data_IF_209006684245
#
_entry.id   IF_209006684245
#
_cell.length_a   1.000
_cell.length_b   1.000
_cell.length_c   1.000
_cell.angle_alpha   90.00
_cell.angle_beta   90.00
_cell.angle_gamma   90.00
#
_symmetry.space_group_name_H-M   'P 1'
#
loop_
_entity.id
_entity.type
_entity.pdbx_description
1 polymer ?
#
# COMPACT_ATOMS: atom_id res chain seq x y z
N UNK A 1 -16.17 -55.19 0.19
CA UNK A 1 -16.57 -53.71 0.29
C UNK A 1 -15.63 -53.51 1.95
N UNK A 2 -14.40 -53.22 1.80
CA UNK A 2 -13.97 -53.04 3.04
C UNK A 2 -14.06 -51.03 3.34
N UNK A 3 -14.44 -51.04 4.69
CA UNK A 3 -14.21 -49.68 4.96
C UNK A 3 -12.98 -49.45 6.11
N UNK A 4 -12.29 -48.95 5.52
CA UNK A 4 -10.93 -49.36 6.03
C UNK A 4 -11.04 -47.45 6.94
N UNK A 5 -11.44 -48.49 8.64
CA UNK A 5 -11.15 -46.86 9.63
C UNK A 5 -9.82 -46.25 9.40
N UNK A 6 -10.73 -44.70 9.64
CA UNK A 6 -9.09 -44.25 10.36
C UNK A 6 -9.03 -44.34 11.59
N UNK A 7 -7.50 -45.00 11.87
CA UNK A 7 -7.12 -45.29 12.69
C UNK A 7 -6.69 -43.41 13.26
N UNK A 8 -7.20 -42.55 14.31
CA UNK A 8 -6.51 -42.48 15.28
C UNK A 8 -5.42 -42.65 15.93
N UNK A 9 -4.68 -42.93 15.76
CA UNK A 9 -3.50 -43.25 16.63
C UNK A 9 -3.24 -42.52 18.22
N UNK A 10 -3.76 -43.14 18.78
CA UNK A 10 -3.38 -42.77 20.18
C UNK A 10 -2.31 -42.98 20.70
N UNK A 11 -1.83 -41.48 20.69
CA UNK A 11 -0.43 -40.81 21.02
C UNK A 11 -0.27 -41.53 22.82
N UNK A 12 -0.09 -42.86 23.23
CA UNK A 12 -0.33 -42.99 24.49
C UNK A 12 1.44 -42.77 24.62
N UNK A 13 1.82 -41.86 25.25
CA UNK A 13 3.08 -41.58 25.85
C UNK A 13 3.05 -39.97 26.38
N UNK A 14 2.81 -39.46 27.81
CA UNK A 14 3.02 -38.27 28.21
C UNK A 14 4.51 -37.37 27.32
N UNK A 15 5.48 -38.41 27.22
CA UNK A 15 6.59 -37.63 26.47
C UNK A 15 6.71 -37.18 25.09
N UNK A 16 5.00 -37.86 23.92
CA UNK A 16 4.86 -37.18 22.83
C UNK A 16 3.95 -36.13 22.76
N UNK A 17 3.21 -36.02 24.13
CA UNK A 17 2.60 -35.05 24.02
C UNK A 17 3.10 -33.93 24.00
N UNK A 18 4.56 -33.95 24.55
CA UNK A 18 5.12 -32.84 24.97
C UNK A 18 5.91 -32.45 23.67
N UNK A 19 6.37 -33.38 22.81
CA UNK A 19 6.62 -33.05 21.35
C UNK A 19 5.65 -32.50 20.72
N UNK A 20 4.58 -32.87 20.56
CA UNK A 20 3.30 -32.17 20.06
C UNK A 20 2.89 -30.25 20.52
N UNK A 21 3.25 -30.33 21.94
CA UNK A 21 3.24 -29.20 22.89
C UNK A 21 4.16 -28.19 21.79
N UNK A 22 5.18 -28.56 21.89
CA UNK A 22 6.32 -27.70 21.32
C UNK A 22 6.70 -27.33 20.18
N UNK A 23 6.18 -27.85 19.24
CA UNK A 23 5.90 -28.15 17.86
C UNK A 23 4.86 -26.70 17.34
N UNK A 24 3.69 -26.93 18.33
CA UNK A 24 3.22 -25.92 18.14
C UNK A 24 3.02 -24.59 18.95
N UNK A 25 4.38 -24.76 20.05
CA UNK A 25 4.57 -23.41 20.21
C UNK A 25 5.72 -22.92 19.49
N UNK A 26 6.74 -23.29 19.26
CA UNK A 26 7.40 -23.10 17.78
C UNK A 26 6.53 -22.59 16.43
N UNK A 27 5.62 -23.18 15.98
CA UNK A 27 4.69 -22.47 14.97
C UNK A 27 4.34 -21.08 15.46
N UNK A 28 3.81 -21.05 16.71
CA UNK A 28 3.46 -19.77 17.22
C UNK A 28 4.31 -19.14 17.27
N UNK A 29 5.55 -19.49 17.31
CA UNK A 29 6.41 -18.26 17.43
C UNK A 29 6.97 -17.61 16.07
N UNK A 30 6.88 -18.51 15.07
CA UNK A 30 7.55 -18.36 13.79
C UNK A 30 6.34 -17.29 13.21
N UNK A 31 5.23 -17.78 13.49
CA UNK A 31 3.80 -16.82 13.21
C UNK A 31 3.83 -15.29 13.68
N UNK A 32 4.15 -15.16 14.73
CA UNK A 32 4.57 -14.17 15.92
C UNK A 32 5.67 -13.29 14.92
N UNK A 33 6.73 -13.64 14.76
CA UNK A 33 7.75 -13.29 14.04
C UNK A 33 7.54 -12.39 12.48
N UNK A 34 6.61 -13.49 11.72
CA UNK A 34 6.01 -12.77 10.33
C UNK A 34 5.17 -11.78 10.57
N UNK A 35 4.69 -11.64 11.46
CA UNK A 35 3.56 -10.43 11.77
C UNK A 35 4.26 -9.05 12.05
N UNK A 36 6.11 -9.12 11.79
CA UNK A 36 6.18 -7.89 12.27
C UNK A 36 6.30 -6.82 11.22
N UNK A 37 5.91 -6.00 10.74
CA UNK A 37 5.19 -5.22 9.84
C UNK A 37 6.90 -4.89 9.24
N UNK A 38 6.74 -4.92 8.00
CA UNK A 38 8.19 -4.44 7.44
C UNK A 38 9.02 -2.82 8.26
N UNK A 39 9.66 -2.60 8.93
CA UNK A 39 10.21 -1.12 9.41
C UNK A 39 10.38 -0.53 8.44
N UNK A 40 9.41 0.32 8.09
CA UNK A 40 9.77 1.73 7.31
C UNK A 40 10.56 2.37 9.06
N UNK A 41 12.11 2.46 8.89
CA UNK A 41 12.96 3.05 9.38
C UNK A 41 12.40 4.99 8.78
N UNK A 42 11.65 5.74 9.97
CA UNK A 42 11.64 6.50 9.62
C UNK A 42 12.84 7.20 8.75
N UNK A 43 13.00 7.45 7.76
CA UNK A 43 14.23 8.52 7.07
C UNK A 43 13.98 9.37 7.58
N UNK A 44 15.48 9.88 7.66
CA UNK A 44 16.18 11.17 8.07
C UNK A 44 16.66 12.10 7.40
N UNK A 45 16.91 12.07 6.19
CA UNK A 45 17.30 12.56 4.82
C UNK A 45 16.03 13.11 5.09
N UNK A 46 16.85 14.30 3.55
CA UNK A 46 16.10 15.05 2.74
C UNK A 46 14.54 14.35 2.06
N UNK A 47 14.87 13.25 1.64
CA UNK A 47 13.39 12.69 0.60
C UNK A 47 12.60 12.48 2.02
N UNK A 48 12.76 12.27 3.43
CA UNK A 48 11.74 11.57 4.46
C UNK A 48 10.90 13.67 4.32
N UNK A 49 11.91 14.73 4.22
CA UNK A 49 11.36 16.09 4.37
C UNK A 49 10.48 15.98 3.60
N UNK A 50 10.62 15.94 2.03
CA UNK A 50 9.93 15.67 1.17
C UNK A 50 8.40 15.02 1.09
N UNK A 51 8.88 13.67 1.47
CA UNK A 51 7.64 13.12 1.68
C UNK A 51 6.78 13.82 2.70
N UNK A 52 7.19 14.28 3.80
CA UNK A 52 6.26 14.78 4.89
C UNK A 52 5.65 15.84 4.31
N UNK A 53 6.39 16.93 3.32
CA UNK A 53 5.60 17.99 3.39
C UNK A 53 4.42 17.79 2.36
N UNK A 54 4.69 16.63 1.30
CA UNK A 54 3.38 16.21 0.18
C UNK A 54 2.34 15.08 1.29
N UNK A 55 2.62 14.74 2.06
CA UNK A 55 1.86 14.39 2.97
C UNK A 55 0.81 15.56 3.86
N UNK A 56 1.47 16.67 4.10
CA UNK A 56 0.69 17.42 4.66
C UNK A 56 -0.30 18.66 3.72
N UNK A 57 0.60 18.63 2.14
CA UNK A 57 -0.22 19.76 1.54
C UNK A 57 -1.30 18.81 0.68
N UNK A 58 -1.40 17.39 0.39
CA UNK A 58 -2.48 17.03 0.14
C UNK A 58 -3.54 16.82 0.21
N UNK A 59 -4.15 16.82 1.71
CA UNK A 59 -5.17 16.79 2.00
C UNK A 59 -5.72 18.47 2.09
N UNK A 60 -5.32 19.45 1.47
CA UNK A 60 -4.84 20.91 1.72
C UNK A 60 -5.48 20.89 0.31
N UNK A 61 -5.18 20.70 -0.80
CA UNK A 61 -5.29 20.27 -1.73
C UNK A 61 -7.06 19.87 -2.18
N UNK A 62 -7.21 19.16 -1.59
CA UNK A 62 -8.55 17.63 -1.78
C UNK A 62 -9.48 18.95 -1.11
N UNK A 63 -9.13 18.96 0.12
CA UNK A 63 -10.02 20.46 0.78
C UNK A 63 -10.37 21.48 -0.19
N UNK A 64 -9.33 22.08 -0.47
CA UNK A 64 -9.78 23.42 -1.72
C UNK A 64 -10.35 22.98 -3.00
N UNK A 65 -10.51 21.58 -3.34
CA UNK A 65 -11.16 21.50 -4.27
C UNK A 65 -12.28 21.40 -4.42
N UNK A 66 -12.77 20.62 -2.97
CA UNK A 66 -13.92 20.09 -2.55
C UNK A 66 -14.52 21.35 -2.05
N UNK A 67 -14.31 22.60 -1.71
CA UNK A 67 -14.91 23.42 -1.01
C UNK A 67 -14.96 24.67 -2.20
N UNK A 68 -13.90 24.52 -3.16
CA UNK A 68 -14.38 25.49 -4.51
C UNK A 68 -15.07 24.77 -5.63
N UNK A 69 -15.66 23.56 -5.40
CA UNK A 69 -16.48 22.38 -6.49
C UNK A 69 -15.86 22.04 -7.51
N UNK A 70 -14.32 22.21 -8.02
CA UNK A 70 -13.55 21.45 -8.57
C UNK A 70 -13.32 20.71 -8.99
N UNK A 71 -12.73 19.51 -9.89
CA UNK A 71 -12.32 18.08 -9.97
C UNK A 71 -11.50 17.86 -9.12
N UNK A 72 -11.64 16.59 -7.82
CA UNK A 72 -10.21 16.34 -6.91
C UNK A 72 -9.05 15.67 -7.61
N UNK A 73 -9.53 14.82 -8.49
CA UNK A 73 -8.98 14.15 -9.58
C UNK A 73 -7.44 14.89 -10.38
N UNK A 74 -8.22 15.97 -10.61
CA UNK A 74 -7.39 16.85 -11.50
C UNK A 74 -6.50 17.83 -10.92
N UNK A 75 -7.11 18.59 -9.71
CA UNK A 75 -6.55 19.47 -8.59
C UNK A 75 -5.37 18.70 -8.09
N UNK A 76 -5.24 17.70 -8.16
CA UNK A 76 -4.58 16.49 -7.11
C UNK A 76 -3.62 16.11 -8.29
N UNK A 77 -3.69 15.64 -9.31
CA UNK A 77 -2.89 15.71 -10.50
C UNK A 77 -1.46 16.46 -10.37
N UNK A 78 -2.48 17.98 -11.09
CA UNK A 78 -1.66 19.25 -11.32
C UNK A 78 -0.48 19.41 -9.88
N UNK A 79 -1.37 19.58 -9.07
CA UNK A 79 -0.32 19.35 -7.84
C UNK A 79 0.93 18.45 -7.44
N UNK A 80 0.42 17.08 -7.69
CA UNK A 80 1.43 16.01 -7.92
C UNK A 80 2.56 16.56 -8.87
N UNK A 81 1.93 16.77 -9.69
CA UNK A 81 3.21 16.94 -10.89
C UNK A 81 4.07 18.02 -10.91
N UNK A 82 3.24 18.89 -10.37
CA UNK A 82 3.86 20.71 -9.46
C UNK A 82 5.27 19.81 -8.57
N UNK A 83 4.84 19.06 -7.89
CA UNK A 83 5.24 18.79 -6.77
C UNK A 83 6.71 17.70 -7.12
N UNK A 84 6.94 16.78 -7.97
CA UNK A 84 7.64 16.16 -8.96
C UNK A 84 8.37 16.95 -9.14
N UNK A 85 8.27 18.19 -9.91
CA UNK A 85 9.20 18.72 -11.28
C UNK A 85 10.07 19.31 -9.98
N UNK A 86 8.93 20.13 -8.56
CA UNK A 86 10.06 20.96 -7.71
C UNK A 86 10.85 19.77 -7.06
N UNK A 87 10.73 18.57 -6.59
CA UNK A 87 11.46 17.61 -6.06
C UNK A 87 12.89 17.59 -7.18
N UNK A 88 12.30 17.15 -8.17
CA UNK A 88 13.93 17.02 -9.52
C UNK A 88 14.86 18.14 -9.41
N UNK A 89 14.15 19.57 -9.26
CA UNK A 89 15.13 20.94 -9.18
C UNK A 89 16.17 20.49 -7.65
N UNK A 90 15.38 19.98 -6.60
CA UNK A 90 17.03 19.31 -5.32
C UNK A 90 16.85 17.87 -6.10
N UNK A 91 17.47 17.58 -6.96
CA UNK A 91 17.96 16.63 -7.10
C UNK A 91 17.27 15.31 -6.75
N UNK A 92 16.14 15.38 -6.46
CA UNK A 92 15.72 14.08 -5.28
C UNK A 92 14.58 13.47 -6.51
N UNK A 93 14.45 12.25 -7.22
CA UNK A 93 14.04 11.63 -7.84
C UNK A 93 13.06 10.87 -7.46
N UNK A 94 11.86 11.83 -7.67
CA UNK A 94 10.40 11.81 -6.49
C UNK A 94 9.18 10.66 -7.94
N UNK A 95 8.87 9.78 -7.17
CA UNK A 95 7.68 8.94 -7.81
C UNK A 95 6.28 8.60 -7.05
N UNK A 96 4.87 8.93 -7.06
CA UNK A 96 4.58 9.11 -6.25
C UNK A 96 2.87 7.70 -7.11
N UNK A 97 2.44 7.35 -6.03
CA UNK A 97 1.05 6.68 -6.86
C UNK A 97 0.21 7.28 -5.70
N UNK A 98 -0.96 7.84 -6.07
CA UNK A 98 -1.98 8.55 -5.03
C UNK A 98 -3.32 7.74 -5.89
N UNK A 99 -3.94 7.18 -4.40
CA UNK A 99 -5.37 6.93 -4.32
C UNK A 99 -6.39 7.47 -3.47
N UNK A 100 -7.79 7.89 -4.38
CA UNK A 100 -8.67 8.49 -3.85
C UNK A 100 -9.89 8.35 -3.35
N UNK A 101 -10.23 7.87 -2.66
CA UNK A 101 -12.14 7.44 -2.45
C UNK A 101 -12.73 8.71 -2.23
N UNK A 102 -13.69 8.78 -2.81
CA UNK A 102 -14.90 9.96 -2.79
C UNK A 102 -16.10 9.69 -3.21
N UNK A 103 -17.00 9.87 -2.43
CA UNK A 103 -18.62 9.31 -3.04
C UNK A 103 -18.57 7.46 -3.38
N UNK A 104 -18.48 7.73 -4.92
CA UNK A 104 -19.49 6.27 -5.09
C UNK A 104 -17.99 5.50 -5.99
N UNK A 105 -16.64 6.13 -6.01
CA UNK A 105 -15.87 6.20 -6.78
C UNK A 105 -14.51 5.71 -6.39
N UNK A 106 -13.42 5.60 -6.56
CA UNK A 106 -11.74 5.30 -6.03
C UNK A 106 -11.06 5.60 -7.76
N UNK A 107 -10.06 6.84 -7.31
CA UNK A 107 -9.35 7.04 -8.23
C UNK A 107 -7.81 6.64 -7.85
N UNK A 108 -7.18 5.69 -8.63
CA UNK A 108 -5.94 5.44 -8.28
C UNK A 108 -5.19 6.42 -9.69
N UNK A 109 -4.31 6.97 -9.50
CA UNK A 109 -3.26 7.46 -10.49
C UNK A 109 -1.88 7.69 -10.15
N UNK A 110 -1.28 6.86 -11.31
CA UNK A 110 0.17 6.62 -11.54
C UNK A 110 0.81 7.61 -12.17
N UNK A 111 2.13 7.83 -11.25
CA UNK A 111 3.15 9.62 -10.84
C UNK A 111 4.42 8.59 -11.26
N UNK A 112 4.48 7.06 -11.07
CA UNK A 112 5.96 6.55 -10.51
C UNK A 112 6.31 6.18 -12.05
N UNK A 113 7.50 5.92 -12.21
CA UNK A 113 8.41 5.76 -13.24
C UNK A 113 8.33 4.52 -14.11
N UNK A 114 7.22 3.92 -13.53
CA UNK A 114 7.06 2.18 -14.25
C UNK A 114 5.27 2.02 -13.62
N UNK A 115 5.16 0.68 -15.30
CA UNK A 115 3.77 0.19 -14.81
C UNK A 115 3.56 -0.10 -12.90
N UNK A 116 2.26 -0.66 -12.66
CA UNK A 116 1.63 -0.96 -11.02
C UNK A 116 1.10 -1.45 -11.65
N UNK A 117 0.45 -2.91 -11.32
CA UNK A 117 -0.63 -3.85 -11.16
C UNK A 117 -1.23 -3.84 -9.75
N UNK A 118 -2.87 -3.30 -10.47
CA UNK A 118 -3.47 -3.39 -9.08
C UNK A 118 -4.03 -4.78 -9.19
N UNK A 119 -4.45 -5.10 -8.15
CA UNK A 119 -5.44 -6.46 -7.55
C UNK A 119 -6.57 -5.85 -6.38
N UNK A 120 -7.63 -5.89 -7.10
CA UNK A 120 -9.32 -5.75 -6.76
C UNK A 120 -10.10 -6.63 -6.53
N UNK A 121 -11.28 -6.30 -5.87
CA UNK A 121 -12.13 -7.60 -5.83
C UNK A 121 -13.05 -8.03 -6.93
N UNK A 122 -13.01 -7.42 -8.27
CA UNK A 122 -13.52 -7.89 -9.56
C UNK A 122 -12.06 -7.96 -10.28
N UNK A 123 -11.07 -7.57 -10.10
CA UNK A 123 -9.91 -8.82 -11.26
C UNK A 123 -8.64 -8.41 -10.82
N UNK A 124 -8.41 -8.19 -12.23
CA UNK A 124 -6.11 -7.63 -11.68
C UNK A 124 -6.11 -6.67 -13.11
N UNK A 125 -5.78 -5.35 -12.67
CA UNK A 125 -5.69 -4.35 -13.89
C UNK A 125 -4.05 -3.75 -13.95
N UNK A 126 -3.54 -3.43 -14.75
CA UNK A 126 -2.14 -2.92 -15.26
C UNK A 126 -2.55 -1.35 -15.66
N UNK A 127 -1.67 -0.48 -14.71
CA UNK A 127 -1.96 0.92 -14.91
C UNK A 127 -0.02 1.45 -15.80
N UNK A 128 -0.69 2.33 -16.60
CA UNK A 128 0.50 2.90 -17.01
C UNK A 128 0.98 3.90 -16.35
N UNK A 129 2.53 4.33 -16.75
CA UNK A 129 2.93 6.09 -15.95
C UNK A 129 1.68 7.02 -16.79
N UNK A 130 1.58 7.79 -15.49
CA UNK A 130 0.42 8.88 -15.72
C UNK A 130 -0.18 8.61 -16.34
N UNK A 131 -1.22 7.44 -16.20
CA UNK A 131 -2.10 6.95 -16.24
C UNK A 131 -3.05 7.11 -14.64
N UNK A 132 -4.45 7.33 -15.23
CA UNK A 132 -5.62 7.00 -13.88
C UNK A 132 -6.34 6.17 -13.95
N UNK A 133 -6.53 4.99 -13.10
CA UNK A 133 -7.61 3.71 -13.29
C UNK A 133 -9.09 4.59 -12.34
N UNK A 134 -10.02 4.43 -12.47
CA UNK A 134 -11.15 4.69 -11.97
C UNK A 134 -11.72 3.07 -11.34
N UNK A 135 -11.94 3.07 -10.45
CA UNK A 135 -12.87 1.88 -9.90
C UNK A 135 -14.35 2.32 -9.13
N UNK A 136 -14.85 1.52 -9.44
CA UNK A 136 -16.20 1.37 -8.48
C UNK A 136 -15.81 1.08 -7.07
N UNK A 137 -16.88 2.06 -5.80
CA UNK A 137 -16.48 1.44 -4.39
C UNK A 137 -16.26 0.22 -3.88
N UNK A 138 -14.89 -0.07 -3.13
CA UNK A 138 -14.28 -1.10 -2.40
C UNK A 138 -13.29 -1.18 -1.30
N UNK A 139 -13.41 -1.96 -0.67
CA UNK A 139 -13.25 -1.79 0.59
C UNK A 139 -11.52 -1.71 0.73
N UNK A 140 -10.73 -2.71 0.01
CA UNK A 140 -9.14 -3.12 -0.76
C UNK A 140 -9.24 -3.05 -1.92
N UNK A 141 -7.98 -2.16 -2.37
CA UNK A 141 -7.03 -1.85 -2.96
C UNK A 141 -5.67 -2.78 -3.34
N UNK A 142 -5.01 -3.39 -3.70
CA UNK A 142 -3.34 -3.98 -3.62
C UNK A 142 -3.29 -3.25 -4.51
N UNK A 143 -1.35 -3.06 -4.32
CA UNK A 143 -1.15 -2.35 -5.53
C UNK A 143 0.48 -3.18 -5.45
N UNK A 144 0.69 -3.85 -6.57
CA UNK A 144 2.13 -4.29 -6.38
C UNK A 144 3.14 -3.51 -7.64
N UNK A 145 4.31 -2.86 -6.37
CA UNK A 145 5.12 -2.10 -6.70
C UNK A 145 6.48 -2.88 -6.41
N UNK A 146 7.53 -3.33 -7.68
CA UNK A 146 8.78 -4.11 -7.38
C UNK A 146 8.54 -5.05 -6.45
N UNK A 147 7.54 -5.69 -6.85
CA UNK A 147 7.56 -7.25 -6.63
C UNK A 147 6.57 -7.19 -4.95
N UNK A 148 6.57 -6.01 -4.25
CA UNK A 148 6.27 -6.04 -3.42
C UNK A 148 4.88 -4.95 -3.23
N UNK A 149 3.41 -6.02 -2.32
CA UNK A 149 2.44 -5.46 -2.39
C UNK A 149 2.21 -4.92 -1.24
N UNK A 150 0.90 -4.36 -1.73
CA UNK A 150 0.54 -2.96 -0.76
C UNK A 150 -0.48 -2.81 -0.36
N UNK A 151 -1.21 -3.33 0.65
CA UNK A 151 -2.81 -3.58 0.66
C UNK A 151 -3.31 -2.11 1.35
N UNK A 152 -3.94 -1.46 0.94
CA UNK A 152 -4.80 0.12 0.90
C UNK A 152 -6.23 -0.10 1.26
N UNK A 153 -6.44 0.11 2.21
CA UNK A 153 -8.15 0.32 2.92
C UNK A 153 -8.82 1.73 2.50
N UNK A 154 -9.46 1.58 1.80
CA UNK A 154 -10.04 2.88 1.01
C UNK A 154 -11.26 2.70 1.73
N UNK A 155 -11.74 4.07 2.45
CA UNK A 155 -13.35 4.62 2.96
C UNK A 155 -13.73 5.67 2.34
N UNK A 156 -14.78 5.29 1.34
CA UNK A 156 -15.40 6.16 0.13
C UNK A 156 -16.52 7.10 0.98
N UNK A 157 -17.36 6.49 2.01
CA UNK A 157 -18.19 7.10 2.90
C UNK A 157 -17.33 9.21 2.72
N UNK A 158 -16.13 8.63 3.24
CA UNK A 158 -15.33 10.26 3.25
C UNK A 158 -14.79 10.30 2.14
N UNK A 159 -14.06 11.22 1.74
CA UNK A 159 -13.00 11.88 1.17
C UNK A 159 -11.69 11.40 1.96
N UNK A 160 -11.39 10.03 1.32
CA UNK A 160 -10.12 9.63 1.71
C UNK A 160 -8.87 9.84 0.92
N UNK A 161 -7.52 9.86 1.39
CA UNK A 161 -6.07 9.45 0.41
C UNK A 161 -5.35 8.67 0.92
N UNK A 162 -5.11 7.70 0.00
CA UNK A 162 -3.65 6.92 0.46
C UNK A 162 -2.61 7.27 -0.80
N UNK A 163 -1.24 7.27 -0.33
CA UNK A 163 -0.27 7.17 -1.09
C UNK A 163 0.96 6.29 -1.01
N UNK A 164 1.54 5.53 -2.39
CA UNK A 164 2.60 5.19 -2.41
C UNK A 164 3.64 5.70 -2.47
N UNK A 165 4.51 6.07 -1.89
CA UNK A 165 6.40 7.59 -2.27
C UNK A 165 7.03 6.58 -2.48
N UNK A 166 7.61 6.81 -3.62
CA UNK A 166 9.22 6.18 -3.99
C UNK A 166 9.90 7.48 -4.25
N UNK A 167 10.79 7.15 -3.60
CA UNK A 167 12.20 7.78 -3.89
C UNK A 167 13.58 7.08 -4.13
N UNK A 168 14.60 7.90 -4.92
CA UNK A 168 15.77 6.89 -5.27
C UNK A 168 16.55 8.06 -4.86
N UNK A 169 17.58 8.25 -4.05
CA UNK A 169 18.51 9.05 -3.41
C UNK A 169 20.14 8.33 -3.21
N UNK A 170 20.84 8.55 -4.02
CA UNK A 170 22.24 8.26 -4.44
C UNK A 170 22.27 6.76 -4.67
N UNK A 171 21.44 6.22 -5.23
CA UNK A 171 21.14 4.89 -5.36
C UNK A 171 20.48 3.98 -4.28
N UNK A 172 19.97 4.54 -3.58
CA UNK A 172 19.06 4.47 -2.55
C UNK A 172 17.76 3.92 -2.34
N UNK A 173 16.70 3.27 -3.00
CA UNK A 173 15.66 3.06 -2.96
C UNK A 173 14.57 3.61 -1.84
N UNK A 174 13.73 4.33 -1.53
CA UNK A 174 13.14 4.04 -0.12
C UNK A 174 11.57 4.07 -0.75
N UNK A 175 10.44 2.98 0.10
CA UNK A 175 9.42 3.62 -0.21
C UNK A 175 8.41 3.78 1.13
N UNK A 176 7.65 4.41 0.91
CA UNK A 176 6.62 4.96 1.92
C UNK A 176 4.96 5.11 1.61
N UNK A 177 4.69 4.48 2.76
CA UNK A 177 2.76 4.37 2.89
C UNK A 177 2.44 5.90 3.73
N UNK A 178 1.26 6.22 3.35
CA UNK A 178 0.28 6.70 4.18
C UNK A 178 -0.88 6.25 3.87
N UNK A 179 -1.73 6.47 5.13
CA UNK A 179 -2.41 5.64 5.13
C UNK A 179 -3.68 6.18 6.16
#
# INVERSE_FOLDING_TARGET
MVLSGFGLCRIEGKRSQLYLLTAIFLLLLVFLMMQLPARTEPGTGEAFSVYNNYISEAPVVINSALFSQRNITEDMDEFTEDFIIHAYTKNINLSILYIIGHDDFIAVSNRMSRSVNITTSEGESVIGTSDTLYLDEQELVNIEFDTIEYPFRIDTSRTDIKILFSTEDEGNKEVYTYD
#
